data_IF_518248737948
#
_entry.id   IF_518248737948
#
_cell.length_a   1.000
_cell.length_b   1.000
_cell.length_c   1.000
_cell.angle_alpha   90.00
_cell.angle_beta   90.00
_cell.angle_gamma   90.00
#
_symmetry.space_group_name_H-M   'P 1'
#
loop_
_entity.id
_entity.type
_entity.pdbx_description
1 polymer ?
#
# COMPACT_ATOMS: atom_id res chain seq x y z
N UNK A 1 -24.57 -24.72 2.45
CA UNK A 1 -23.04 -23.82 2.72
C UNK A 1 -23.59 -22.54 1.49
N UNK A 2 -23.90 -21.30 2.14
CA UNK A 2 -24.04 -20.13 1.46
C UNK A 2 -23.23 -20.06 0.63
N UNK A 3 -23.54 -18.94 -0.17
CA UNK A 3 -22.62 -17.41 -0.90
C UNK A 3 -22.06 -16.98 -0.42
N UNK A 4 -22.34 -16.66 0.79
CA UNK A 4 -21.87 -15.27 1.71
C UNK A 4 -20.42 -16.33 2.44
N UNK A 5 -20.40 -17.54 2.74
CA UNK A 5 -18.97 -18.01 3.38
C UNK A 5 -17.83 -17.72 2.45
N UNK A 6 -17.81 -18.07 1.08
CA UNK A 6 -16.78 -18.12 -0.01
C UNK A 6 -15.98 -16.42 -0.42
N UNK A 7 -17.24 -16.08 -0.01
CA UNK A 7 -16.82 -14.46 -0.05
C UNK A 7 -15.51 -13.75 1.46
N UNK A 8 -16.34 -14.46 2.47
CA UNK A 8 -15.30 -14.10 3.76
C UNK A 8 -13.81 -14.90 3.70
N UNK A 9 -13.96 -15.80 3.23
CA UNK A 9 -12.71 -16.92 3.13
C UNK A 9 -11.76 -16.22 2.39
N UNK A 10 -11.86 -15.82 0.86
CA UNK A 10 -11.22 -15.40 -0.06
C UNK A 10 -10.61 -14.07 0.41
N UNK A 11 -11.45 -12.67 1.28
CA UNK A 11 -11.35 -11.69 1.55
C UNK A 11 -10.18 -12.01 3.03
N UNK A 12 -10.46 -12.91 3.45
CA UNK A 12 -9.36 -13.37 4.56
C UNK A 12 -8.31 -13.81 4.03
N UNK A 13 -7.72 -14.78 3.02
CA UNK A 13 -6.69 -14.83 2.81
C UNK A 13 -6.04 -13.72 1.78
N UNK A 14 -6.91 -13.02 1.58
CA UNK A 14 -6.25 -11.67 0.60
C UNK A 14 -5.55 -10.66 1.46
N UNK A 15 -6.23 -10.70 2.84
CA UNK A 15 -5.64 -9.60 3.83
C UNK A 15 -4.08 -10.71 4.34
N UNK A 16 -4.33 -11.55 4.41
CA UNK A 16 -2.93 -12.74 5.17
C UNK A 16 -2.17 -12.52 4.35
N UNK A 17 -2.43 -13.05 2.56
CA UNK A 17 -1.18 -12.73 1.75
C UNK A 17 -0.57 -11.33 2.05
N UNK A 18 -2.00 -9.76 2.03
CA UNK A 18 -1.12 -8.62 1.62
C UNK A 18 -0.24 -8.29 3.33
N UNK A 19 -0.77 -8.93 4.17
CA UNK A 19 0.21 -8.50 5.41
C UNK A 19 1.51 -8.92 5.45
N UNK A 20 0.99 -10.69 4.82
CA UNK A 20 2.51 -11.10 5.01
C UNK A 20 3.76 -10.29 4.13
N UNK A 21 3.02 -9.76 2.55
CA UNK A 21 3.99 -9.04 1.72
C UNK A 21 4.40 -7.88 2.25
N UNK A 22 3.89 -6.98 3.64
CA UNK A 22 3.91 -5.67 4.22
C UNK A 22 5.01 -6.10 4.85
N UNK A 23 4.85 -7.26 5.18
CA UNK A 23 6.04 -7.73 6.09
C UNK A 23 7.50 -7.44 5.87
N UNK A 24 7.62 -8.35 4.74
CA UNK A 24 8.31 -8.82 4.14
C UNK A 24 9.10 -7.26 3.75
N UNK A 25 8.39 -6.19 2.96
CA UNK A 25 8.65 -4.74 2.25
C UNK A 25 8.82 -3.81 2.71
N UNK A 26 8.33 -4.06 4.62
CA UNK A 26 7.67 -2.56 5.25
C UNK A 26 9.46 -1.87 5.38
N UNK A 27 10.54 -3.00 5.96
CA UNK A 27 12.01 -1.98 6.24
C UNK A 27 12.32 -1.51 4.72
N UNK A 28 12.49 -1.78 3.39
CA UNK A 28 12.94 -1.44 2.37
C UNK A 28 12.03 -0.37 2.17
N UNK A 29 10.34 -0.40 2.02
CA UNK A 29 9.98 0.75 1.57
C UNK A 29 10.22 2.17 2.32
N UNK A 30 10.03 1.84 4.29
CA UNK A 30 10.11 2.56 4.97
C UNK A 30 11.81 3.47 4.59
N UNK A 31 13.02 2.75 4.06
CA UNK A 31 13.71 3.21 3.65
C UNK A 31 13.81 3.97 2.12
N UNK A 32 13.06 4.03 1.58
CA UNK A 32 12.76 5.00 0.65
C UNK A 32 12.49 6.54 0.68
N UNK A 33 13.06 7.27 -0.22
CA UNK A 33 12.64 8.86 0.19
C UNK A 33 11.36 9.06 0.26
N UNK A 34 11.18 10.42 1.33
CA UNK A 34 9.88 10.76 1.99
C UNK A 34 8.60 9.84 2.15
N UNK A 35 9.11 8.59 2.33
CA UNK A 35 8.11 7.50 3.00
C UNK A 35 7.97 7.82 4.40
N UNK A 36 6.70 7.86 4.88
CA UNK A 36 6.43 7.89 6.62
C UNK A 36 5.63 6.63 6.83
N UNK A 37 5.31 5.55 5.96
CA UNK A 37 4.32 4.75 6.71
C UNK A 37 3.56 3.31 5.67
N UNK A 38 3.89 2.47 6.06
CA UNK A 38 3.11 1.43 4.93
C UNK A 38 1.98 0.72 6.07
N UNK A 39 0.86 0.66 5.21
CA UNK A 39 -0.39 0.11 5.70
C UNK A 39 -0.86 -0.78 5.00
N UNK A 40 -1.86 -1.60 4.99
CA UNK A 40 -3.17 -1.84 3.94
C UNK A 40 -4.61 -1.59 4.16
N UNK A 41 -4.80 -1.77 3.08
CA UNK A 41 -6.04 -0.43 2.94
C UNK A 41 -6.97 -1.35 1.49
N UNK A 42 -7.91 -0.61 1.05
CA UNK A 42 -8.34 -1.02 -0.36
C UNK A 42 -7.74 0.25 -1.55
N UNK A 43 -7.47 -0.12 -2.29
CA UNK A 43 -6.93 0.85 -3.67
C UNK A 43 -8.01 2.00 -3.72
N UNK A 44 -7.77 3.36 -3.95
CA UNK A 44 -8.62 4.14 -3.85
C UNK A 44 -8.15 5.36 -5.14
N UNK A 45 -9.20 5.35 -6.02
CA UNK A 45 -8.99 6.56 -6.75
C UNK A 45 -10.03 7.69 -7.29
N UNK A 46 -10.05 8.41 -7.43
CA UNK A 46 -10.83 9.88 -7.15
C UNK A 46 -12.03 9.52 -6.38
N UNK A 47 -11.75 9.05 -5.00
CA UNK A 47 -12.11 8.90 -4.00
C UNK A 47 -13.40 7.71 -4.43
N UNK A 48 -13.07 6.69 -4.88
CA UNK A 48 -13.99 5.22 -5.33
C UNK A 48 -12.69 4.13 -5.12
N UNK A 49 -13.29 3.09 -4.30
CA UNK A 49 -12.80 2.00 -4.21
C UNK A 49 -12.75 1.44 -6.08
N UNK A 50 -11.20 1.19 -6.63
CA UNK A 50 -11.42 0.73 -7.83
C UNK A 50 -10.42 -0.09 -7.33
N UNK A 51 -10.16 -0.98 -6.69
CA UNK A 51 -9.76 -2.56 -6.43
C UNK A 51 -9.59 -3.19 -5.03
N UNK A 52 -9.09 -4.49 -5.21
CA UNK A 52 -9.03 -5.10 -3.99
C UNK A 52 -8.23 -4.32 -2.94
N UNK A 53 -7.21 -5.26 -1.51
CA UNK A 53 -6.71 -5.02 -0.87
C UNK A 53 -5.25 -4.96 -1.82
N UNK A 54 -4.36 -3.33 -1.12
CA UNK A 54 -3.61 -3.22 -1.71
C UNK A 54 -2.37 -2.71 -0.79
N UNK A 55 -1.20 -2.49 -0.84
CA UNK A 55 -0.16 -1.92 0.09
C UNK A 55 -0.43 -0.65 0.27
N UNK A 56 -0.55 0.13 0.94
CA UNK A 56 -0.71 1.68 0.78
C UNK A 56 0.44 2.03 1.34
N UNK A 57 1.25 3.19 0.59
CA UNK A 57 2.82 3.53 1.07
C UNK A 57 2.85 5.14 1.24
N UNK A 58 2.39 5.58 2.10
CA UNK A 58 2.27 7.15 2.67
C UNK A 58 4.03 7.59 2.58
N UNK A 59 3.47 8.80 1.65
CA UNK A 59 4.45 10.17 1.43
C UNK A 59 4.35 10.69 2.13
N UNK A 60 5.48 12.16 1.86
CA UNK A 60 5.09 13.49 2.63
C UNK A 60 4.66 14.33 1.49
N UNK A 61 5.25 14.13 0.09
CA UNK A 61 4.77 14.31 -0.97
C UNK A 61 4.98 13.82 -2.39
N UNK A 62 4.47 14.25 -3.92
CA UNK A 62 4.59 13.12 -4.53
C UNK A 62 5.45 13.92 -4.81
N UNK A 63 7.06 13.56 -5.73
CA UNK A 63 7.31 13.56 -6.81
C UNK A 63 7.62 12.99 -8.33
N UNK A 64 7.18 13.66 -8.91
CA UNK A 64 7.35 12.78 -10.58
C UNK A 64 8.76 11.98 -10.49
N UNK A 65 8.16 11.02 -11.94
CA UNK A 65 9.01 9.76 -11.69
C UNK A 65 10.45 10.18 -12.76
N UNK A 66 10.15 11.07 -13.11
CA UNK A 66 11.37 11.58 -14.06
C UNK A 66 12.81 12.76 -13.09
N UNK A 67 12.32 13.11 -11.63
CA UNK A 67 12.65 13.87 -10.80
C UNK A 67 13.32 12.90 -9.49
N UNK A 68 12.62 11.53 -9.50
CA UNK A 68 12.98 10.39 -8.64
C UNK A 68 13.96 10.39 -9.14
N UNK A 69 15.33 9.30 -7.82
CA UNK A 69 16.00 8.05 -8.41
C UNK A 69 15.20 7.09 -7.94
N UNK A 70 15.90 6.24 -9.08
CA UNK A 70 15.53 4.68 -9.26
C UNK A 70 15.42 3.79 -8.17
N UNK A 71 16.48 3.99 -7.15
CA UNK A 71 15.96 3.57 -5.84
C UNK A 71 14.81 3.71 -5.17
N UNK A 72 14.42 5.17 -5.25
CA UNK A 72 12.99 5.45 -4.40
C UNK A 72 11.88 5.73 -5.20
N UNK A 73 11.79 4.96 -6.77
CA UNK A 73 10.72 4.70 -7.41
C UNK A 73 9.95 3.27 -6.02
N UNK A 74 8.62 3.77 -5.82
CA UNK A 74 7.85 2.83 -5.75
C UNK A 74 7.54 2.17 -6.59
N UNK A 75 7.31 0.74 -6.54
CA UNK A 75 6.61 -0.12 -7.95
C UNK A 75 5.05 -0.24 -7.49
N UNK A 76 4.71 -0.06 -8.81
CA UNK A 76 2.98 0.04 -8.89
C UNK A 76 2.26 -1.63 -7.70
N UNK A 77 3.18 -2.96 -7.54
CA UNK A 77 2.94 -4.20 -7.68
C UNK A 77 4.03 -4.37 -6.63
N UNK A 78 3.74 -5.32 -5.69
CA UNK A 78 4.85 -6.17 -5.20
C UNK A 78 4.28 -7.70 -4.84
N UNK A 79 5.00 -8.63 -5.87
CA UNK A 79 4.30 -10.17 -5.55
C UNK A 79 2.70 -10.22 -5.73
N UNK A 80 2.14 -9.78 -6.77
CA UNK A 80 1.03 -9.60 -6.92
C UNK A 80 -0.03 -8.62 -6.30
N UNK A 81 0.69 -8.20 -5.23
CA UNK A 81 -0.68 -7.06 -4.41
C UNK A 81 -0.39 -5.79 -4.77
N UNK A 82 -1.24 -5.28 -5.26
CA UNK A 82 -0.93 -3.50 -6.08
C UNK A 82 -0.41 -2.57 -4.79
N UNK A 83 0.37 -1.68 -5.32
CA UNK A 83 0.44 -0.74 -4.32
C UNK A 83 -0.26 0.59 -5.01
N UNK A 84 -0.88 1.36 -3.64
CA UNK A 84 -1.13 2.99 -4.00
C UNK A 84 -0.18 3.85 -3.23
N UNK A 85 0.12 4.62 -3.76
CA UNK A 85 0.64 5.74 -3.31
C UNK A 85 0.09 7.15 -2.51
N UNK A 86 -0.56 7.65 -1.39
CA UNK A 86 -1.06 8.49 -1.02
C UNK A 86 0.24 9.50 -0.31
N UNK A 87 -0.38 10.74 -0.65
CA UNK A 87 0.25 11.87 -0.12
C UNK A 87 -0.90 12.29 0.55
N UNK A 88 0.17 12.36 2.19
CA UNK A 88 -0.50 12.68 3.43
C UNK A 88 0.34 13.81 4.24
N UNK A 89 1.37 14.69 3.80
CA UNK A 89 2.13 15.42 4.27
C UNK A 89 3.27 14.87 5.32
N UNK A 90 3.69 15.96 6.22
CA UNK A 90 4.28 15.02 7.27
C UNK A 90 3.50 14.85 8.22
N UNK A 91 3.75 13.35 9.20
CA UNK A 91 3.23 13.05 9.71
C UNK A 91 3.85 12.93 11.00
N UNK A 92 3.17 13.81 11.93
CA UNK A 92 3.78 14.13 13.34
C UNK A 92 2.92 13.05 14.40
N UNK A 93 3.81 12.05 15.29
CA UNK A 93 2.99 11.72 16.46
C UNK A 93 2.57 12.83 17.11
N UNK A 94 1.30 12.40 18.10
CA UNK A 94 0.78 13.36 19.19
C UNK A 94 0.83 12.85 20.37
N UNK A 95 1.93 13.70 20.90
CA UNK A 95 2.49 13.34 22.20
C UNK A 95 1.30 13.52 23.53
#
# INVERSE_FOLDING_TARGET
>A
MSATDHQGEGRRADLNRALMIKEKHEDELMSKANVQGVGIGLHMRGGQPTGGLSLIVMVSHKVPKAQLASEDLIPSEIEGVSVDVQEVGELEAQD
#
